data_IF_659311900527
#
_entry.id   IF_659311900527
#
_cell.length_a   1.000
_cell.length_b   1.000
_cell.length_c   1.000
_cell.angle_alpha   90.00
_cell.angle_beta   90.00
_cell.angle_gamma   90.00
#
_symmetry.space_group_name_H-M   'P 1'
#
loop_
_entity.id
_entity.type
_entity.pdbx_description
1 polymer ?
#
# COMPACT_ATOMS: atom_id res chain seq x y z
N UNK A 1 13.20 -66.49 9.36
CA UNK A 1 13.70 -65.41 8.62
C UNK A 1 12.46 -64.89 7.65
N UNK A 2 12.18 -63.81 8.26
CA UNK A 2 11.38 -62.83 7.42
C UNK A 2 10.71 -61.54 8.16
N UNK A 3 11.54 -60.44 8.32
CA UNK A 3 11.66 -59.21 8.63
C UNK A 3 10.89 -58.52 8.05
N UNK A 4 9.28 -58.43 8.46
CA UNK A 4 8.56 -56.95 7.71
C UNK A 4 9.26 -55.68 8.32
N UNK A 5 10.09 -55.24 7.16
CA UNK A 5 10.05 -53.95 7.48
C UNK A 5 9.07 -53.29 6.89
N UNK A 6 8.44 -52.36 8.53
CA UNK A 6 7.36 -51.94 8.46
C UNK A 6 7.99 -50.50 7.62
N UNK A 7 7.03 -50.14 6.33
CA UNK A 7 7.28 -48.81 5.49
C UNK A 7 7.33 -47.73 6.53
N UNK A 8 7.88 -46.66 6.70
CA UNK A 8 8.41 -45.67 7.59
C UNK A 8 7.09 -44.78 7.24
N UNK A 9 6.12 -43.77 8.22
CA UNK A 9 5.09 -43.29 8.03
C UNK A 9 4.89 -41.94 7.17
N UNK A 10 6.62 -41.54 6.89
CA UNK A 10 6.41 -40.70 5.93
C UNK A 10 6.36 -40.84 3.91
N UNK A 11 6.14 -42.14 4.13
CA UNK A 11 5.99 -43.09 2.70
C UNK A 11 4.48 -43.56 2.66
N UNK A 12 3.40 -43.10 3.95
CA UNK A 12 2.18 -43.40 4.20
C UNK A 12 1.57 -41.72 3.49
N UNK A 13 2.38 -40.85 4.41
CA UNK A 13 1.89 -39.67 3.94
C UNK A 13 1.85 -39.06 2.73
N UNK A 14 3.13 -39.13 1.64
CA UNK A 14 3.34 -38.96 0.55
C UNK A 14 2.44 -40.47 -0.39
N UNK A 15 2.04 -41.31 -0.26
CA UNK A 15 1.04 -41.85 -1.26
C UNK A 15 -0.12 -41.17 -0.75
N UNK A 16 -0.32 -40.88 -0.14
CA UNK A 16 -1.89 -40.45 0.38
C UNK A 16 -2.01 -39.10 0.05
N UNK A 17 -1.01 -38.26 0.08
CA UNK A 17 -1.14 -36.67 -1.04
C UNK A 17 -1.01 -37.02 -2.65
N UNK A 18 -0.18 -38.11 -2.83
CA UNK A 18 -0.21 -38.46 -4.32
C UNK A 18 -1.50 -39.28 -4.92
N UNK A 19 -2.03 -39.71 -3.67
CA UNK A 19 -3.93 -40.39 -4.73
C UNK A 19 -4.71 -38.60 -4.53
N UNK A 20 -4.63 -38.00 -3.70
CA UNK A 20 -5.77 -36.71 -3.66
C UNK A 20 -5.07 -36.09 -4.59
N UNK A 21 -4.31 -36.07 -4.95
CA UNK A 21 -3.32 -35.30 -6.59
C UNK A 21 -4.12 -35.67 -7.47
N UNK A 22 -4.87 -37.56 -7.83
CA UNK A 22 -4.48 -37.89 -8.42
C UNK A 22 -6.22 -37.60 -8.70
N UNK A 23 -7.24 -37.84 -7.42
CA UNK A 23 -8.38 -37.79 -7.55
C UNK A 23 -9.08 -35.74 -7.71
N UNK A 24 -8.08 -35.22 -7.40
CA UNK A 24 -7.98 -33.64 -8.29
C UNK A 24 -8.15 -33.52 -9.42
N UNK A 25 -7.13 -34.07 -9.85
CA UNK A 25 -6.94 -33.90 -11.45
C UNK A 25 -7.78 -34.44 -11.76
N UNK A 26 -8.70 -35.90 -11.81
CA UNK A 26 -9.61 -36.43 -12.47
C UNK A 26 -10.96 -35.94 -12.41
N UNK A 27 -11.38 -35.05 -11.09
CA UNK A 27 -12.22 -34.69 -10.79
C UNK A 27 -12.02 -33.31 -12.01
N UNK A 28 -11.29 -32.34 -11.88
CA UNK A 28 -10.80 -31.09 -12.83
C UNK A 28 -11.33 -31.99 -14.14
N UNK A 29 -10.53 -33.17 -14.82
CA UNK A 29 -10.29 -33.44 -16.19
C UNK A 29 -11.81 -33.53 -15.92
N UNK A 30 -12.50 -34.30 -15.48
CA UNK A 30 -14.50 -34.08 -15.36
C UNK A 30 -15.17 -33.05 -15.78
N UNK A 31 -14.90 -32.09 -14.92
CA UNK A 31 -15.10 -30.75 -14.94
C UNK A 31 -15.34 -30.04 -16.13
N UNK A 32 -13.88 -30.05 -16.65
CA UNK A 32 -13.49 -29.83 -18.17
C UNK A 32 -14.02 -30.23 -19.45
N UNK A 33 -14.49 -31.34 -19.25
CA UNK A 33 -15.03 -32.46 -20.12
C UNK A 33 -16.25 -32.33 -20.55
N UNK A 34 -17.38 -32.00 -19.29
CA UNK A 34 -18.64 -31.68 -19.17
C UNK A 34 -19.01 -29.91 -19.11
N UNK A 35 -18.25 -29.59 -19.09
CA UNK A 35 -18.67 -27.87 -18.80
C UNK A 35 -17.98 -26.97 -19.61
N UNK A 36 -17.32 -27.52 -20.89
CA UNK A 36 -16.33 -27.02 -21.99
C UNK A 36 -15.51 -25.62 -21.91
N UNK A 37 -15.75 -24.98 -20.76
CA UNK A 37 -15.18 -24.03 -20.37
C UNK A 37 -13.46 -24.22 -19.73
N UNK A 38 -12.49 -23.50 -20.31
CA UNK A 38 -11.41 -23.52 -19.23
C UNK A 38 -11.31 -23.47 -17.70
N UNK A 39 -10.66 -24.30 -17.30
CA UNK A 39 -11.06 -24.54 -15.89
C UNK A 39 -10.38 -23.36 -14.71
N UNK A 40 -9.54 -22.11 -15.32
CA UNK A 40 -8.92 -21.35 -14.87
C UNK A 40 -7.85 -21.93 -14.35
N UNK A 41 -7.36 -23.19 -14.40
CA UNK A 41 -6.10 -23.78 -13.44
C UNK A 41 -4.77 -22.96 -13.74
N UNK A 42 -4.93 -22.71 -15.43
CA UNK A 42 -3.16 -22.12 -15.69
C UNK A 42 -3.11 -20.74 -15.18
N UNK A 43 -4.17 -19.94 -15.37
CA UNK A 43 -3.88 -18.63 -14.39
C UNK A 43 -4.21 -18.98 -13.01
N UNK A 44 -4.61 -20.12 -12.55
CA UNK A 44 -4.42 -19.85 -10.71
C UNK A 44 -3.18 -20.60 -10.24
N UNK A 45 -2.28 -21.46 -11.57
CA UNK A 45 -1.22 -21.85 -11.36
C UNK A 45 0.23 -20.43 -11.75
N UNK A 46 -0.27 -20.19 -12.97
CA UNK A 46 0.64 -19.13 -12.86
C UNK A 46 0.73 -17.80 -12.18
N UNK A 47 -0.61 -17.51 -11.18
CA UNK A 47 -0.66 -16.43 -9.95
C UNK A 47 -0.07 -17.02 -8.75
N UNK A 48 0.18 -18.41 -8.23
CA UNK A 48 0.82 -19.17 -7.21
C UNK A 48 2.19 -18.85 -7.55
N UNK A 49 3.02 -19.75 -9.10
CA UNK A 49 4.47 -19.35 -9.48
C UNK A 49 4.70 -17.63 -9.25
N UNK A 50 4.02 -16.53 -9.42
CA UNK A 50 4.53 -15.34 -9.67
C UNK A 50 4.06 -15.24 -8.22
N UNK A 51 3.80 -15.61 -7.19
CA UNK A 51 3.50 -15.16 -5.82
C UNK A 51 5.15 -15.87 -4.98
N UNK A 52 5.03 -17.18 -5.65
CA UNK A 52 6.37 -17.94 -5.13
C UNK A 52 7.88 -17.12 -5.51
N UNK A 53 7.43 -16.56 -6.49
CA UNK A 53 8.77 -16.14 -7.22
C UNK A 53 9.15 -14.42 -6.70
N UNK A 54 7.57 -13.38 -6.23
CA UNK A 54 7.55 -12.50 -5.55
C UNK A 54 8.08 -12.70 -4.45
N UNK A 55 8.10 -13.72 -3.57
CA UNK A 55 8.39 -13.67 -2.40
C UNK A 55 9.87 -14.44 -2.34
N UNK A 56 10.00 -14.99 -2.79
CA UNK A 56 11.51 -15.83 -3.27
C UNK A 56 12.39 -14.52 -3.54
N UNK A 57 11.69 -13.91 -4.35
CA UNK A 57 12.80 -12.12 -4.79
C UNK A 57 12.75 -11.61 -3.16
N UNK A 58 11.77 -11.18 -2.93
CA UNK A 58 11.67 -10.16 -1.89
C UNK A 58 12.80 -11.14 -0.39
N UNK A 59 12.69 -12.23 -0.13
CA UNK A 59 13.59 -13.00 0.74
C UNK A 59 15.29 -12.73 -0.14
N UNK A 60 15.48 -12.91 -1.16
CA UNK A 60 17.12 -12.77 -1.49
C UNK A 60 17.73 -11.35 -1.40
N UNK A 61 16.69 -10.05 -1.69
CA UNK A 61 16.82 -8.62 -1.60
C UNK A 61 16.82 -8.27 -0.02
N UNK A 62 16.02 -8.91 0.91
CA UNK A 62 15.44 -8.56 1.99
C UNK A 62 17.18 -7.70 2.65
N UNK A 63 18.34 -8.48 2.88
CA UNK A 63 19.44 -7.97 2.90
C UNK A 63 19.88 -6.20 2.29
N UNK A 64 19.75 -6.39 1.06
CA UNK A 64 20.46 -5.33 0.44
C UNK A 64 19.54 -3.95 0.50
N UNK A 65 17.86 -4.14 1.05
CA UNK A 65 17.06 -3.62 1.43
C UNK A 65 17.35 -2.61 2.77
N UNK A 66 17.41 -3.77 3.70
CA UNK A 66 18.29 -3.13 4.99
C UNK A 66 19.63 -2.92 5.25
N UNK A 67 20.28 -2.96 4.02
CA UNK A 67 21.59 -2.32 4.15
C UNK A 67 21.72 -0.95 4.24
N UNK A 68 20.54 -0.05 3.71
CA UNK A 68 20.46 1.45 3.51
C UNK A 68 19.73 1.18 4.85
N UNK A 69 19.54 0.69 6.09
CA UNK A 69 18.61 1.10 7.22
C UNK A 69 19.99 1.41 8.09
N UNK A 70 20.72 2.17 8.15
CA UNK A 70 21.79 2.65 9.09
C UNK A 70 21.29 3.46 10.29
N UNK A 71 20.15 4.00 10.64
CA UNK A 71 19.17 4.82 11.85
C UNK A 71 19.17 5.82 11.46
N UNK A 72 19.76 6.89 10.27
CA UNK A 72 19.72 8.05 9.93
C UNK A 72 18.52 8.42 9.40
N UNK A 73 17.71 6.93 9.05
CA UNK A 73 15.89 7.14 8.45
C UNK A 73 15.97 7.61 6.78
N UNK A 74 17.03 7.17 6.30
CA UNK A 74 17.36 7.71 4.93
C UNK A 74 16.99 6.54 3.88
N UNK A 75 16.57 5.30 4.24
CA UNK A 75 15.70 4.52 3.93
C UNK A 75 13.93 4.37 3.92
N UNK A 76 13.82 5.08 2.76
CA UNK A 76 11.80 5.18 2.70
C UNK A 76 11.43 3.55 1.58
N UNK A 77 10.41 3.72 1.75
CA UNK A 77 9.27 3.20 0.96
C UNK A 77 7.95 3.91 1.10
N UNK A 78 7.36 4.38 -0.30
CA UNK A 78 6.30 4.72 -0.52
C UNK A 78 5.24 3.57 -1.23
N UNK A 79 4.36 3.18 -0.35
CA UNK A 79 2.86 2.49 -0.80
C UNK A 79 2.45 3.50 -1.34
N UNK A 80 1.83 2.94 -2.22
CA UNK A 80 1.07 3.94 -3.33
C UNK A 80 0.23 2.83 -4.55
N UNK A 81 -0.55 4.04 -5.16
CA UNK A 81 -1.33 3.32 -5.98
C UNK A 81 -2.17 4.63 -6.65
N UNK A 82 -2.64 4.48 -8.49
CA UNK A 82 -3.02 5.66 -8.85
C UNK A 82 -2.34 7.09 -8.85
N UNK A 83 -2.53 8.13 -7.64
CA UNK A 83 -1.87 9.51 -7.61
C UNK A 83 -0.96 9.29 -7.01
N UNK A 84 -0.06 8.44 -6.65
CA UNK A 84 1.21 7.96 -5.66
C UNK A 84 1.83 7.62 -6.84
N UNK A 85 1.41 7.16 -8.13
CA UNK A 85 1.90 6.43 -9.58
C UNK A 85 2.43 7.76 -10.24
N UNK A 86 1.48 8.98 -10.59
CA UNK A 86 1.88 10.31 -10.88
C UNK A 86 2.47 11.24 -10.14
N UNK A 87 2.84 11.09 -9.14
CA UNK A 87 3.18 11.87 -8.32
C UNK A 87 5.26 11.50 -8.47
N UNK A 88 5.04 10.15 -8.52
CA UNK A 88 6.65 9.62 -9.20
C UNK A 88 6.89 9.74 -10.51
N UNK A 89 5.91 9.52 -11.27
CA UNK A 89 6.10 9.27 -12.87
C UNK A 89 5.99 10.76 -13.94
N UNK A 90 5.06 11.70 -13.31
CA UNK A 90 5.09 12.98 -14.00
C UNK A 90 6.05 13.70 -13.39
N UNK A 91 6.58 14.01 -12.29
CA UNK A 91 7.45 15.08 -11.08
C UNK A 91 8.72 14.52 -11.41
N UNK A 92 9.72 15.31 -10.53
CA UNK A 92 10.71 14.99 -10.30
C UNK A 92 10.70 14.80 -8.37
N UNK A 93 9.98 14.24 -8.12
CA UNK A 93 9.16 13.61 -6.67
C UNK A 93 10.62 13.05 -6.04
N UNK A 94 11.42 11.40 -7.08
CA UNK A 94 12.04 11.00 -6.67
C UNK A 94 13.23 11.41 -6.73
N UNK A 95 13.63 11.93 -7.73
CA UNK A 95 14.91 13.04 -8.01
C UNK A 95 15.10 13.85 -6.81
N UNK A 96 13.76 14.97 -6.36
CA UNK A 96 14.19 15.64 -5.18
C UNK A 96 14.70 14.96 -3.94
N UNK A 97 13.57 13.79 -3.71
CA UNK A 97 14.19 13.01 -2.34
C UNK A 97 15.34 12.63 -2.65
N UNK A 98 16.19 11.78 -3.68
CA UNK A 98 16.93 11.23 -3.88
C UNK A 98 18.26 12.53 -3.77
N UNK A 99 18.32 13.67 -4.12
CA UNK A 99 19.47 14.80 -4.56
C UNK A 99 19.09 15.26 -2.82
N UNK A 100 18.52 15.16 -1.54
CA UNK A 100 18.04 15.41 -0.22
C UNK A 100 18.96 14.00 0.43
N UNK A 101 19.37 13.14 -0.41
CA UNK A 101 20.03 12.22 0.08
C UNK A 101 19.10 10.73 1.00
N UNK A 102 17.85 10.58 0.93
CA UNK A 102 16.44 9.56 0.71
C UNK A 102 17.00 8.55 -0.22
N UNK A 103 17.20 7.43 0.43
CA UNK A 103 16.89 5.62 -0.55
C UNK A 103 15.31 5.50 -0.95
N UNK A 104 14.93 6.48 -2.10
CA UNK A 104 13.64 5.74 -2.34
C UNK A 104 13.06 4.46 -2.85
N UNK A 105 12.58 4.01 -2.26
CA UNK A 105 11.87 2.72 -2.61
C UNK A 105 10.26 3.17 -2.33
N UNK A 106 9.61 2.65 -4.07
CA UNK A 106 7.82 2.83 -4.18
C UNK A 106 7.24 1.35 -4.55
N UNK A 107 6.51 1.08 -3.98
CA UNK A 107 5.39 -0.28 -3.84
C UNK A 107 3.99 0.34 -4.67
N UNK A 108 3.93 0.15 -6.39
CA UNK A 108 2.71 0.60 -6.73
C UNK A 108 1.47 -0.72 -6.63
N UNK A 109 1.06 -1.06 -7.34
CA UNK A 109 0.15 -2.22 -7.45
C UNK A 109 0.89 -3.63 -7.82
N UNK A 110 0.32 -4.71 -6.94
CA UNK A 110 1.11 -6.21 -6.88
C UNK A 110 1.67 -6.55 -8.13
N UNK A 111 0.80 -6.27 -9.16
CA UNK A 111 1.16 -6.29 -10.68
C UNK A 111 2.45 -5.54 -11.24
N UNK A 112 2.96 -4.61 -10.28
CA UNK A 112 3.72 -3.53 -11.32
C UNK A 112 4.73 -4.21 -9.99
N UNK A 113 4.55 -3.80 -8.81
CA UNK A 113 5.31 -3.87 -7.55
C UNK A 113 6.66 -3.04 -7.55
N UNK A 114 7.22 -3.64 -6.96
CA UNK A 114 8.61 -2.49 -6.34
C UNK A 114 9.76 -1.58 -7.46
N UNK A 115 9.89 -0.24 -7.29
CA UNK A 115 10.48 -0.03 -8.30
C UNK A 115 11.90 0.39 -6.66
N UNK A 116 13.12 -0.20 -7.67
CA UNK A 116 14.44 0.35 -6.60
C UNK A 116 14.86 1.83 -6.55
N UNK A 117 15.90 2.02 -6.06
CA UNK A 117 16.56 3.58 -5.45
C UNK A 117 16.19 4.56 -7.43
N UNK A 118 16.63 3.66 -8.13
CA UNK A 118 16.80 4.21 -9.02
C UNK A 118 15.13 4.68 -10.37
N UNK A 119 14.25 4.11 -9.66
CA UNK A 119 12.85 4.21 -10.10
C UNK A 119 12.60 2.86 -11.39
N UNK A 120 14.23 2.05 -11.48
CA UNK A 120 13.91 0.82 -12.25
C UNK A 120 12.76 -0.46 -11.49
N UNK A 121 11.97 -1.09 -11.86
CA UNK A 121 11.29 -2.27 -11.71
C UNK A 121 12.41 -3.22 -11.00
N UNK A 122 12.14 -3.63 -9.64
CA UNK A 122 13.09 -4.74 -9.27
C UNK A 122 12.47 -6.16 -9.50
N UNK A 123 11.18 -6.29 -10.01
CA UNK A 123 10.90 -7.31 -10.81
C UNK A 123 10.45 -8.43 -9.34
N UNK A 124 9.71 -7.79 -8.38
CA UNK A 124 9.01 -8.73 -7.65
C UNK A 124 7.91 -7.57 -6.49
N UNK A 125 7.42 -7.96 -5.89
CA UNK A 125 6.56 -7.45 -5.25
C UNK A 125 6.27 -7.92 -3.29
N UNK A 126 5.73 -6.75 -2.53
CA UNK A 126 5.87 -7.55 -1.09
C UNK A 126 4.10 -8.06 -0.65
N UNK A 127 3.33 -8.54 -1.85
CA UNK A 127 1.95 -9.01 -1.68
C UNK A 127 1.22 -8.18 -0.61
N UNK A 128 0.54 -6.79 -1.37
CA UNK A 128 -0.20 -5.83 -0.61
C UNK A 128 -1.55 -6.67 -0.60
N UNK A 129 -2.19 -7.16 0.52
CA UNK A 129 -3.72 -8.05 0.51
C UNK A 129 -4.08 -7.22 -0.52
N UNK A 130 -4.80 -8.45 -1.26
CA UNK A 130 -6.37 -7.94 -2.52
C UNK A 130 -5.48 -6.75 -2.93
N UNK A 131 -4.35 -6.32 -3.01
CA UNK A 131 -3.67 -5.59 -3.89
C UNK A 131 -5.05 -3.97 -3.57
N UNK A 132 -5.22 -3.91 -2.28
CA UNK A 132 -5.81 -2.99 -1.82
C UNK A 132 -5.19 -1.83 -1.04
N UNK A 133 -5.25 -0.89 -1.70
CA UNK A 133 -4.90 0.60 -0.26
C UNK A 133 -6.12 1.30 -0.21
N UNK A 134 -6.93 0.69 -0.22
CA UNK A 134 -7.92 1.65 0.11
C UNK A 134 -8.73 1.80 2.12
N UNK A 135 -8.99 2.44 3.11
CA UNK A 135 -9.11 2.63 3.90
C UNK A 135 -8.98 0.76 4.94
N UNK A 136 -9.87 0.37 4.26
CA UNK A 136 -10.15 -1.25 4.58
C UNK A 136 -8.88 -2.28 4.22
N UNK A 137 -8.68 -1.60 3.09
CA UNK A 137 -6.98 -2.54 2.72
C UNK A 137 -6.10 -2.51 3.36
N UNK A 138 -5.60 -0.71 3.79
CA UNK A 138 -4.94 -0.34 4.54
C UNK A 138 -5.10 -1.25 6.14
N UNK A 139 -6.42 -1.21 6.74
CA UNK A 139 -6.51 -1.79 7.92
C UNK A 139 -6.22 -3.11 8.03
N UNK A 140 -6.32 -3.55 6.71
CA UNK A 140 -5.87 -5.65 6.57
C UNK A 140 -4.68 -5.42 6.36
N UNK A 141 -3.46 -4.85 5.93
CA UNK A 141 -2.27 -4.97 5.94
C UNK A 141 -1.27 -4.77 7.50
N UNK A 142 -2.28 -3.14 7.80
CA UNK A 142 -1.52 -2.99 9.15
C UNK A 142 -2.49 -3.81 10.52
N UNK A 143 -3.33 -4.92 10.02
CA UNK A 143 -3.41 -5.47 11.25
C UNK A 143 -2.18 -7.06 11.16
N UNK A 144 -1.78 -7.53 9.80
CA UNK A 144 -0.62 -8.33 9.61
C UNK A 144 0.32 -8.17 10.89
N UNK A 145 0.85 -9.64 10.93
CA UNK A 145 2.13 -9.78 11.85
C UNK A 145 3.46 -9.51 11.14
N UNK A 146 4.34 -9.10 12.08
CA UNK A 146 5.55 -8.39 11.44
C UNK A 146 6.43 -9.55 11.20
N UNK A 147 7.33 -9.60 10.57
CA UNK A 147 8.46 -10.95 10.60
C UNK A 147 9.58 -10.33 10.20
N UNK A 148 10.42 -10.86 10.51
CA UNK A 148 11.45 -10.26 10.49
C UNK A 148 11.85 -10.40 8.63
N UNK A 149 12.03 -11.02 8.16
CA UNK A 149 11.56 -11.24 6.91
C UNK A 149 10.31 -10.99 6.04
N UNK A 150 10.52 -10.55 4.69
CA UNK A 150 9.37 -9.92 3.80
C UNK A 150 8.41 -11.12 3.55
N UNK A 151 7.67 -11.93 4.35
CA UNK A 151 6.93 -12.80 4.04
C UNK A 151 5.80 -12.66 3.98
N UNK A 152 5.29 -10.87 4.06
CA UNK A 152 4.07 -10.69 3.71
C UNK A 152 4.10 -9.23 3.43
N UNK A 153 2.88 -8.47 3.30
CA UNK A 153 3.01 -7.02 2.69
C UNK A 153 3.63 -6.15 4.06
N UNK A 154 2.70 -6.47 4.78
CA UNK A 154 3.82 -5.90 6.20
C UNK A 154 4.97 -5.60 6.75
N UNK A 155 5.84 -7.11 6.40
CA UNK A 155 7.09 -7.38 6.88
C UNK A 155 7.81 -6.94 5.48
N UNK A 156 7.44 -6.96 4.35
CA UNK A 156 7.49 -5.96 3.25
C UNK A 156 8.20 -4.65 3.45
N UNK A 157 7.18 -3.72 4.15
CA UNK A 157 7.73 -2.17 4.72
C UNK A 157 8.37 -2.46 5.17
N UNK A 158 8.66 -3.25 6.08
CA UNK A 158 9.07 -2.71 7.75
C UNK A 158 10.44 -3.47 7.77
N UNK A 159 10.98 -3.49 6.31
CA UNK A 159 12.33 -3.70 6.06
C UNK A 159 12.97 -2.23 5.69
N UNK A 160 12.21 -1.11 5.58
CA UNK A 160 12.50 -0.10 5.44
C UNK A 160 12.32 0.64 6.95
N UNK A 161 13.00 2.56 6.97
CA UNK A 161 13.11 2.96 7.98
C UNK A 161 11.81 3.73 8.32
N UNK A 162 11.26 4.61 7.15
CA UNK A 162 10.44 5.50 6.77
C UNK A 162 9.31 4.82 5.81
N UNK A 163 7.89 4.82 6.08
CA UNK A 163 6.67 4.00 5.54
C UNK A 163 6.36 5.15 5.59
N UNK A 164 6.55 5.33 4.09
CA UNK A 164 4.99 6.35 3.45
C UNK A 164 3.92 5.83 2.62
N UNK A 165 2.65 6.54 3.04
CA UNK A 165 1.23 5.84 2.55
C UNK A 165 0.56 6.55 2.14
N UNK A 166 -0.67 5.65 1.21
CA UNK A 166 -1.45 6.55 0.29
C UNK A 166 -3.20 5.84 0.68
N UNK A 167 -4.12 6.47 0.63
CA UNK A 167 -5.36 5.54 0.17
C UNK A 167 -5.49 6.23 -1.22
N UNK A 168 -6.20 5.31 -2.04
CA UNK A 168 -6.49 5.27 -3.51
C UNK A 168 -7.67 6.90 -3.40
N UNK A 169 -8.28 7.50 -4.41
CA UNK A 169 -9.27 8.13 -4.61
C UNK A 169 -10.74 7.49 -4.34
N UNK A 170 -10.00 6.21 -4.58
CA UNK A 170 -11.86 5.15 -4.14
C UNK A 170 -12.31 4.73 -2.83
N UNK A 171 -11.23 5.25 -2.21
CA UNK A 171 -11.13 5.26 -0.30
C UNK A 171 -12.01 7.12 -0.16
N UNK A 172 -12.53 7.75 -0.89
CA UNK A 172 -13.21 9.02 -0.96
C UNK A 172 -14.50 9.00 -1.49
N UNK A 173 -15.39 7.59 -1.48
CA UNK A 173 -16.41 7.66 -1.71
C UNK A 173 -17.56 7.40 -1.03
N UNK A 174 -17.73 8.31 -0.34
CA UNK A 174 -18.21 8.25 1.18
C UNK A 174 -19.20 9.20 1.31
N UNK A 175 -20.74 8.14 1.16
CA UNK A 175 -21.82 8.28 0.96
C UNK A 175 -22.43 8.77 2.14
N UNK A 176 -22.08 8.33 3.54
CA UNK A 176 -23.44 8.81 4.43
C UNK A 176 -22.11 8.56 5.53
N UNK A 177 -22.63 8.96 6.89
CA UNK A 177 -22.30 9.26 8.07
C UNK A 177 -21.71 7.87 8.65
N UNK A 178 -22.43 6.88 8.26
CA UNK A 178 -22.20 5.83 9.31
C UNK A 178 -20.64 4.92 8.16
N UNK A 179 -20.35 5.10 6.87
CA UNK A 179 -19.33 5.01 6.35
C UNK A 179 -18.03 6.18 6.70
N UNK A 180 -18.07 7.48 7.07
CA UNK A 180 -17.29 7.94 7.96
C UNK A 180 -16.55 7.09 8.86
N UNK A 181 -17.77 7.09 10.31
CA UNK A 181 -17.17 6.06 11.09
C UNK A 181 -16.40 4.54 10.99
N UNK A 182 -17.00 4.05 10.25
CA UNK A 182 -16.26 2.70 9.32
C UNK A 182 -14.85 3.18 8.86
N UNK A 183 -15.03 4.26 8.14
CA UNK A 183 -13.21 4.36 7.49
C UNK A 183 -12.51 4.95 8.90
N UNK A 184 -13.49 5.54 9.94
CA UNK A 184 -12.43 6.06 10.89
C UNK A 184 -11.65 4.85 11.66
N UNK A 185 -12.31 3.61 11.86
CA UNK A 185 -12.31 2.31 12.62
C UNK A 185 -10.88 1.82 11.87
N UNK A 186 -11.24 1.97 10.54
CA UNK A 186 -10.22 1.35 9.60
C UNK A 186 -8.41 1.80 10.10
N UNK A 187 -8.80 3.53 9.98
CA UNK A 187 -7.22 4.43 10.45
C UNK A 187 -6.93 3.89 12.12
N UNK A 188 -8.10 3.63 12.63
CA UNK A 188 -7.79 3.63 14.28
C UNK A 188 -7.08 2.31 14.26
N UNK A 189 -7.00 1.02 13.66
CA UNK A 189 -6.42 0.23 13.09
C UNK A 189 -4.98 0.54 12.59
N UNK A 190 -4.83 1.19 12.06
CA UNK A 190 -3.45 1.83 11.41
C UNK A 190 -2.92 2.51 12.37
N UNK A 191 -3.20 3.45 13.21
CA UNK A 191 -2.85 3.98 14.03
C UNK A 191 -2.17 2.90 15.61
N UNK A 192 -3.04 1.88 15.76
CA UNK A 192 -3.00 1.28 16.93
C UNK A 192 -1.67 0.21 16.48
N UNK A 193 -1.32 0.02 15.20
CA UNK A 193 -0.17 -0.77 14.17
C UNK A 193 1.21 0.60 14.83
N UNK A 194 1.16 1.39 14.48
CA UNK A 194 2.20 2.45 14.08
C UNK A 194 2.48 2.78 15.81
N UNK A 195 1.69 2.50 16.52
CA UNK A 195 2.19 2.98 18.04
C UNK A 195 2.76 1.55 18.28
N UNK A 196 2.77 0.56 18.18
CA UNK A 196 3.54 -0.35 18.36
C UNK A 196 4.87 -0.36 17.56
N UNK A 197 5.44 0.50 17.06
CA UNK A 197 6.66 0.20 16.30
C UNK A 197 6.97 1.47 16.07
N UNK A 198 7.75 2.08 17.21
CA UNK A 198 8.43 3.87 17.54
C UNK A 198 9.57 3.41 17.00
N UNK A 199 10.12 2.45 16.81
CA UNK A 199 11.48 2.45 15.96
C UNK A 199 11.50 2.74 14.69
N UNK A 200 10.07 2.93 14.16
CA UNK A 200 9.72 3.35 12.43
C UNK A 200 8.92 5.01 12.39
N UNK A 201 9.41 5.67 11.14
CA UNK A 201 8.76 6.71 10.95
C UNK A 201 7.28 6.57 9.70
N UNK A 202 6.07 6.63 10.45
CA UNK A 202 5.23 6.79 9.08
C UNK A 202 4.90 8.04 8.55
N UNK A 203 4.43 8.10 7.46
CA UNK A 203 4.11 9.58 6.71
C UNK A 203 2.96 8.97 6.00
N UNK A 204 1.85 9.22 6.37
CA UNK A 204 0.37 9.47 6.06
C UNK A 204 -0.03 10.46 4.79
N UNK A 205 -0.21 10.10 3.52
CA UNK A 205 -0.82 11.00 2.89
C UNK A 205 -2.43 11.17 2.69
N UNK A 206 -3.25 11.96 3.32
CA UNK A 206 -5.14 12.04 3.49
C UNK A 206 -5.16 11.86 1.63
N UNK A 207 -6.42 11.61 1.69
CA UNK A 207 -6.85 10.34 0.56
C UNK A 207 -6.73 11.90 -0.54
N UNK A 208 -6.92 12.07 -1.93
CA UNK A 208 -6.93 12.92 -2.40
C UNK A 208 -8.56 12.95 -2.70
N UNK A 209 -8.76 14.37 -3.01
CA UNK A 209 -10.41 15.07 -2.94
C UNK A 209 -11.03 13.97 -4.47
N UNK A 210 -12.32 14.05 -4.85
CA UNK A 210 -12.92 13.42 -5.86
C UNK A 210 -13.15 14.74 -6.96
N UNK A 211 -13.42 14.37 -8.18
CA UNK A 211 -14.28 15.54 -9.36
C UNK A 211 -15.42 16.09 -8.93
N UNK A 212 -15.48 17.01 -8.96
CA UNK A 212 -17.10 17.50 -9.10
C UNK A 212 -18.08 16.96 -10.12
N UNK A 213 -17.75 16.00 -10.92
CA UNK A 213 -18.76 15.49 -11.66
C UNK A 213 -19.02 13.85 -11.10
N UNK A 214 -18.19 13.78 -10.29
CA UNK A 214 -18.19 12.28 -9.38
C UNK A 214 -18.75 12.29 -7.88
N UNK A 215 -18.28 13.49 -7.77
CA UNK A 215 -19.04 13.90 -5.91
C UNK A 215 -19.99 15.11 -6.19
N UNK A 216 -20.89 14.53 -5.26
CA UNK A 216 -22.00 15.89 -4.99
C UNK A 216 -21.38 17.00 -3.39
N UNK A 217 -21.72 17.73 -3.33
CA UNK A 217 -21.83 18.33 -1.97
C UNK A 217 -21.25 17.79 -0.70
N UNK A 218 -22.42 16.91 -0.43
CA UNK A 218 -22.76 15.88 0.89
C UNK A 218 -21.69 15.02 0.79
N UNK A 219 -21.17 14.62 -0.20
CA UNK A 219 -19.91 13.28 -0.14
C UNK A 219 -18.64 14.50 -0.11
N UNK A 220 -18.66 15.67 -1.06
CA UNK A 220 -17.33 16.53 -0.74
C UNK A 220 -17.09 16.55 0.60
N UNK A 221 -18.23 17.06 1.57
CA UNK A 221 -18.20 17.33 3.23
C UNK A 221 -17.57 16.73 3.80
N UNK A 222 -18.35 14.99 3.58
CA UNK A 222 -17.65 13.96 4.02
C UNK A 222 -16.23 13.70 4.08
N UNK A 223 -15.96 13.84 2.72
CA UNK A 223 -14.28 13.67 2.05
C UNK A 223 -13.18 14.13 3.26
N UNK A 224 -13.61 15.92 2.75
CA UNK A 224 -13.12 16.93 3.84
C UNK A 224 -13.13 16.55 4.99
N UNK A 225 -13.82 16.07 5.86
CA UNK A 225 -14.11 16.03 7.43
C UNK A 225 -13.08 14.38 7.84
N UNK A 226 -13.32 13.46 6.62
CA UNK A 226 -12.64 12.51 7.04
C UNK A 226 -10.68 12.73 6.54
N UNK A 227 -10.29 13.67 5.55
CA UNK A 227 -8.92 14.21 5.68
C UNK A 227 -8.47 15.42 6.68
N UNK A 228 -9.38 16.16 7.53
CA UNK A 228 -9.59 16.96 8.81
C UNK A 228 -9.12 16.69 9.75
N UNK A 229 -10.08 15.16 9.94
CA UNK A 229 -10.20 14.15 11.08
C UNK A 229 -8.30 13.86 11.13
N UNK A 230 -8.13 13.29 9.96
CA UNK A 230 -6.40 12.94 10.03
C UNK A 230 -5.63 13.58 10.32
N UNK A 231 -5.81 14.99 10.07
CA UNK A 231 -4.85 15.95 10.33
C UNK A 231 -4.95 16.44 12.03
N UNK A 232 -5.97 15.96 12.33
CA UNK A 232 -6.31 16.37 13.88
C UNK A 232 -5.45 15.77 14.67
N UNK A 233 -5.24 16.24 16.18
CA UNK A 233 -4.70 15.81 16.83
C UNK A 233 -5.55 14.80 17.82
N UNK A 234 -7.26 14.91 17.37
CA UNK A 234 -7.90 13.44 17.79
C UNK A 234 -7.35 11.89 17.11
N UNK A 235 -6.48 12.11 15.90
CA UNK A 235 -6.45 11.32 15.53
C UNK A 235 -4.62 11.13 15.65
N UNK A 236 -3.69 12.10 15.89
CA UNK A 236 -2.61 11.89 15.82
C UNK A 236 -2.35 11.39 17.06
N UNK A 237 -2.84 11.49 18.89
CA UNK A 237 -2.87 11.54 19.52
C UNK A 237 -1.55 11.25 20.63
N UNK A 238 -1.08 12.39 19.55
CA UNK A 238 0.35 12.34 20.47
C UNK A 238 1.99 11.17 20.00
N UNK A 239 1.40 10.49 18.97
CA UNK A 239 2.30 9.63 18.33
C UNK A 239 3.39 10.70 17.59
N UNK A 240 4.87 10.11 18.07
CA UNK A 240 5.84 11.12 17.48
C UNK A 240 6.67 10.74 16.23
N UNK A 241 5.83 9.26 16.03
CA UNK A 241 6.30 8.33 14.82
C UNK A 241 5.22 8.48 13.73
N UNK A 242 4.47 9.02 14.07
CA UNK A 242 2.90 9.61 12.86
C UNK A 242 3.08 11.03 12.45
N UNK A 243 3.16 11.11 10.73
CA UNK A 243 2.88 12.42 10.11
C UNK A 243 2.31 12.39 9.22
N UNK A 244 1.21 13.92 9.14
CA UNK A 244 0.41 13.30 7.94
C UNK A 244 0.43 14.49 7.12
N UNK A 245 0.34 14.31 5.41
CA UNK A 245 0.46 15.07 4.28
C UNK A 245 -0.88 15.30 4.15
N UNK A 246 -1.21 16.79 4.44
CA UNK A 246 -2.51 17.04 3.59
C UNK A 246 -2.92 17.08 2.17
N UNK A 247 -2.56 16.10 1.82
CA UNK A 247 -2.84 15.77 -0.16
C UNK A 247 -3.82 16.04 -0.24
N UNK A 248 -5.45 16.24 0.25
CA UNK A 248 -6.50 16.36 -0.07
C UNK A 248 -6.40 18.31 -0.06
N UNK A 249 -6.05 19.01 0.98
CA UNK A 249 -6.20 20.20 0.67
C UNK A 249 -5.10 20.65 -0.07
N UNK A 250 -3.97 20.44 -0.15
CA UNK A 250 -3.75 21.00 -1.72
C UNK A 250 -3.98 20.34 -3.32
N UNK A 251 -5.10 19.75 -3.19
CA UNK A 251 -5.94 19.52 -4.47
C UNK A 251 -7.20 19.79 -4.37
N UNK A 252 -8.05 20.09 -3.02
CA UNK A 252 -9.08 20.67 -3.04
C UNK A 252 -9.04 22.12 -3.59
N UNK A 253 -10.42 22.64 -3.80
CA UNK A 253 -11.32 24.06 -3.72
C UNK A 253 -11.52 23.91 -2.77
N UNK A 254 -11.10 25.47 -1.97
CA UNK A 254 -10.61 25.48 -0.37
C UNK A 254 -11.56 26.27 -0.20
N UNK A 255 -12.30 27.24 -1.26
CA UNK A 255 -13.44 28.44 -0.96
C UNK A 255 -14.68 27.91 -0.61
N UNK A 256 -14.99 28.14 0.17
CA UNK A 256 -16.37 27.87 0.68
C UNK A 256 -17.87 28.30 0.08
N UNK A 257 -17.58 29.52 -0.53
CA UNK A 257 -18.25 30.01 -1.62
C UNK A 257 -18.35 29.36 -3.04
N UNK A 258 -17.54 28.85 -3.38
CA UNK A 258 -17.18 28.20 -4.60
C UNK A 258 -18.22 26.51 -4.95
N UNK A 259 -18.74 26.53 -5.55
CA UNK A 259 -19.51 25.34 -6.07
C UNK A 259 -18.62 24.26 -6.41
N UNK A 260 -17.70 24.23 -6.24
CA UNK A 260 -16.74 22.71 -6.30
C UNK A 260 -16.23 22.86 -5.00
N UNK A 261 -16.11 23.20 -3.85
CA UNK A 261 -15.83 23.39 -2.32
C UNK A 261 -15.62 22.18 -2.19
N UNK A 262 -14.32 21.36 -1.25
CA UNK A 262 -14.18 20.26 -1.17
C UNK A 262 -14.11 19.04 -2.04
N UNK A 263 -13.80 19.34 -3.52
CA UNK A 263 -13.79 19.03 -4.62
C UNK A 263 -12.48 18.75 -5.56
N UNK A 264 -11.85 18.06 -6.32
CA UNK A 264 -10.59 18.93 -6.94
C UNK A 264 -10.65 20.44 -7.61
N UNK A 265 -10.20 21.27 -7.77
CA UNK A 265 -9.85 22.14 -8.31
C UNK A 265 -10.02 22.29 -9.58
N UNK A 266 -10.72 23.55 -10.14
CA UNK A 266 -11.01 23.30 -11.30
C UNK A 266 -9.94 23.58 -12.16
N UNK A 267 -8.26 23.82 -11.94
CA UNK A 267 -7.58 23.68 -13.07
C UNK A 267 -6.97 22.51 -13.02
N UNK A 268 -7.11 21.58 -11.99
CA UNK A 268 -6.39 19.73 -11.26
C UNK A 268 -7.58 19.23 -11.96
N UNK A 269 -8.11 19.17 -12.67
CA UNK A 269 -9.32 18.37 -12.93
C UNK A 269 -9.40 18.30 -14.46
N UNK A 270 -9.56 16.66 -15.01
CA UNK A 270 -10.03 16.67 -16.73
C UNK A 270 -11.04 16.10 -16.75
N UNK A 271 -12.45 16.10 -17.32
CA UNK A 271 -13.42 15.70 -17.61
C UNK A 271 -14.46 15.00 -16.41
N UNK A 272 -14.51 13.84 -16.02
CA UNK A 272 -14.90 13.20 -14.71
C UNK A 272 -13.92 12.89 -14.43
N UNK A 273 -12.15 12.48 -14.72
CA UNK A 273 -11.27 11.80 -13.85
C UNK A 273 -11.38 12.04 -12.78
N UNK A 274 -11.17 11.38 -11.71
CA UNK A 274 -11.28 11.68 -10.52
C UNK A 274 -9.35 11.87 -10.22
N UNK A 275 -8.29 11.37 -11.07
CA UNK A 275 -7.06 11.61 -11.29
C UNK A 275 -6.61 12.81 -11.28
N UNK A 276 -6.15 13.54 -10.43
CA UNK A 276 -5.51 15.10 -10.72
C UNK A 276 -4.29 14.97 -12.32
N UNK A 277 -5.03 16.24 -12.67
CA UNK A 277 -4.26 16.22 -13.85
C UNK A 277 -2.29 16.51 -13.74
N UNK A 278 -1.65 16.45 -14.95
CA UNK A 278 -0.19 16.92 -14.69
C UNK A 278 0.36 18.39 -13.84
N UNK A 279 -0.56 19.25 -13.87
CA UNK A 279 -0.57 20.40 -13.75
C UNK A 279 -0.51 20.79 -11.64
N UNK A 280 -1.67 19.64 -11.40
CA UNK A 280 -1.65 19.07 -9.85
C UNK A 280 -0.49 18.77 -9.34
N UNK A 281 0.06 17.45 -9.84
CA UNK A 281 0.99 16.32 -9.46
C UNK A 281 2.09 17.13 -9.66
N UNK A 282 2.57 18.27 -10.67
CA UNK A 282 3.59 19.22 -10.73
C UNK A 282 3.73 20.51 -9.68
N UNK A 283 2.23 20.47 -8.99
CA UNK A 283 2.04 21.90 -7.47
C UNK A 283 2.41 21.42 -6.67
N UNK A 284 2.14 19.62 -6.42
CA UNK A 284 2.17 19.22 -4.79
C UNK A 284 3.14 18.54 -5.08
N UNK A 285 3.82 17.60 -5.48
CA UNK A 285 5.26 16.70 -5.26
C UNK A 285 6.31 17.79 -4.81
N UNK A 286 6.73 19.09 -5.04
CA UNK A 286 7.54 19.99 -4.82
C UNK A 286 7.06 19.96 -2.81
N UNK A 287 6.46 20.06 -2.56
CA UNK A 287 5.82 20.39 -1.20
C UNK A 287 5.53 18.81 -0.79
N UNK A 288 5.42 17.60 -1.21
CA UNK A 288 5.36 16.71 -0.60
C UNK A 288 7.13 15.88 -0.19
N UNK A 289 7.89 16.23 -1.43
CA UNK A 289 9.17 16.02 -1.23
C UNK A 289 9.93 16.75 -0.33
N UNK A 290 9.44 18.25 0.33
CA UNK A 290 9.92 19.13 1.28
C UNK A 290 9.25 18.36 2.81
N UNK A 291 8.23 17.99 2.69
CA UNK A 291 7.33 17.45 3.92
C UNK A 291 7.96 16.38 3.79
N UNK A 292 8.71 15.65 3.44
CA UNK A 292 9.09 14.10 3.99
C UNK A 292 10.43 14.66 4.37
N UNK A 293 10.77 15.03 3.64
CA UNK A 293 12.79 15.48 4.52
C UNK A 293 12.78 16.14 5.59
N UNK A 294 11.60 17.36 5.71
CA UNK A 294 11.69 17.93 7.14
C UNK A 294 11.14 16.74 8.05
N UNK A 295 10.31 16.10 7.73
CA UNK A 295 9.71 15.20 8.89
C UNK A 295 10.66 14.48 9.10
N UNK A 296 11.71 13.53 8.40
CA UNK A 296 12.74 13.04 8.89
C UNK A 296 13.53 13.91 9.60
N UNK A 297 13.98 15.06 9.46
CA UNK A 297 15.18 15.92 9.98
C UNK A 297 14.81 15.99 11.21
N UNK A 298 13.80 16.20 11.50
CA UNK A 298 12.12 16.53 12.97
C UNK A 298 12.27 15.50 13.97
N UNK A 299 12.64 13.88 12.82
CA UNK A 299 12.28 13.04 13.73
C UNK A 299 13.64 12.90 14.56
N UNK A 300 13.63 12.31 16.16
CA UNK A 300 14.38 11.37 16.50
C UNK A 300 13.69 10.71 17.20
N UNK A 301 14.59 9.25 17.05
CA UNK A 301 13.66 8.16 17.84
C UNK A 301 14.12 8.02 18.95
N UNK A 302 13.13 7.22 20.04
CA UNK A 302 13.24 7.43 21.00
C UNK A 302 14.05 6.34 21.64
N UNK A 303 15.17 6.90 22.13
CA UNK A 303 16.36 5.97 22.51
C UNK A 303 15.94 5.15 23.94
N UNK A 304 16.37 3.73 23.28
CA UNK A 304 15.98 2.31 24.47
C UNK A 304 17.13 2.61 25.52
#
# INVERSE_FOLDING_TARGET
MNENKKRSPFWQILKTIAIVLVIAAVALAAVRLIGGKPLGIRHWVDVQLWHANALANALSHSREVKSFSEGDYTNVVFLHHSVGENLITQTDLRDQLTGAGLDLWDHDYNYYGLNDLNGNPAGYNYWIPDDNTDPDGLAKLFSQKVYSLPVNGISGLMQHEVIVFKSCFTGNAVLNDAQVETQKGYYETVHAFIAQHPDKLFILLTTPPLNSAEADPAMAARNRLMADWLLSEDYRRGLTNLYVFDLYGQLADNDPASPDYSTLLAEYREGSDNHPNLKANQAVAPLLADFIVETIQAYHPVSE
#
